data_IF_216152698061
#
_entry.id   IF_216152698061
#
_cell.length_a   1.000
_cell.length_b   1.000
_cell.length_c   1.000
_cell.angle_alpha   90.00
_cell.angle_beta   90.00
_cell.angle_gamma   90.00
#
_symmetry.space_group_name_H-M   'P 1'
#
loop_
_entity.id
_entity.type
_entity.pdbx_description
1 polymer ?
#
# COMPACT_ATOMS: atom_id res chain seq x y z
N UNK A 1 -20.89 58.73 48.78
CA UNK A 1 -20.85 57.28 49.16
C UNK A 1 -20.12 57.66 50.21
N UNK A 2 -20.89 57.07 51.26
CA UNK A 2 -20.22 57.02 52.78
C UNK A 2 -19.42 55.97 52.87
N UNK A 3 -18.33 55.91 54.04
CA UNK A 3 -17.76 55.57 54.34
C UNK A 3 -17.93 53.88 54.87
N UNK A 4 -19.36 54.51 55.04
CA UNK A 4 -20.00 52.73 56.09
C UNK A 4 -20.56 51.70 54.76
N UNK A 5 -20.75 52.51 53.57
CA UNK A 5 -21.31 51.87 52.45
C UNK A 5 -20.15 51.05 51.52
N UNK A 6 -18.94 51.49 51.77
CA UNK A 6 -17.99 50.53 51.59
C UNK A 6 -17.20 49.58 51.83
N UNK A 7 -17.56 49.73 53.51
CA UNK A 7 -17.06 48.55 54.41
C UNK A 7 -18.16 47.75 54.48
N UNK A 8 -19.37 47.93 54.17
CA UNK A 8 -20.27 47.16 53.93
C UNK A 8 -20.24 46.15 52.81
N UNK A 9 -19.89 46.74 51.64
CA UNK A 9 -19.71 46.43 50.20
C UNK A 9 -18.27 45.22 50.55
N UNK A 10 -17.16 45.66 51.29
CA UNK A 10 -16.25 44.74 51.08
C UNK A 10 -16.32 43.40 51.73
N UNK A 11 -17.06 43.64 53.12
CA UNK A 11 -17.86 42.56 53.71
C UNK A 11 -18.28 41.47 53.28
N UNK A 12 -19.72 42.10 52.27
CA UNK A 12 -20.18 41.19 51.15
C UNK A 12 -18.82 41.01 50.08
N UNK A 13 -18.38 41.07 49.25
CA UNK A 13 -17.08 40.56 48.73
C UNK A 13 -16.46 39.38 49.56
N UNK A 14 -15.88 39.65 50.85
CA UNK A 14 -15.29 38.68 51.37
C UNK A 14 -15.97 37.34 51.95
N UNK A 15 -17.34 37.21 51.94
CA UNK A 15 -18.34 36.59 52.58
C UNK A 15 -18.29 35.59 51.25
N UNK A 16 -18.36 36.31 49.86
CA UNK A 16 -18.60 35.56 48.72
C UNK A 16 -17.52 34.81 48.50
N UNK A 17 -16.16 35.25 48.49
CA UNK A 17 -14.90 34.73 48.04
C UNK A 17 -14.85 33.66 48.79
N UNK A 18 -15.45 33.70 50.60
CA UNK A 18 -15.02 32.80 51.38
C UNK A 18 -16.19 31.37 50.96
N UNK A 19 -17.43 31.73 50.71
CA UNK A 19 -18.25 30.95 49.74
C UNK A 19 -18.28 30.37 48.55
N UNK A 20 -17.52 30.44 47.60
CA UNK A 20 -17.20 30.09 47.07
C UNK A 20 -16.24 28.97 47.10
N UNK A 21 -16.48 27.83 46.70
CA UNK A 21 -15.82 26.59 46.81
C UNK A 21 -14.57 26.35 46.51
N UNK A 22 -13.35 25.78 46.66
CA UNK A 22 -12.31 25.69 45.99
C UNK A 22 -12.31 25.36 44.45
N UNK A 23 -12.05 25.78 43.24
CA UNK A 23 -12.29 25.07 42.21
C UNK A 23 -12.00 23.50 42.03
N UNK A 24 -12.36 22.96 41.61
CA UNK A 24 -12.16 21.51 42.08
C UNK A 24 -11.04 21.59 41.25
N UNK A 25 -9.89 20.84 41.15
CA UNK A 25 -8.38 20.53 40.45
C UNK A 25 -9.11 19.80 39.17
N UNK A 26 -10.21 19.39 38.64
CA UNK A 26 -10.96 18.86 37.93
C UNK A 26 -10.50 19.20 36.32
N UNK A 27 -9.36 19.08 35.56
CA UNK A 27 -8.94 19.97 34.53
C UNK A 27 -7.61 19.33 34.23
N UNK A 28 -6.89 19.02 35.16
CA UNK A 28 -5.25 19.07 34.15
C UNK A 28 -5.45 17.41 33.48
N UNK A 29 -5.91 15.96 33.87
CA UNK A 29 -5.64 15.34 32.79
C UNK A 29 -6.22 15.09 31.81
N UNK A 30 -7.62 15.68 31.23
CA UNK A 30 -7.83 16.22 29.85
C UNK A 30 -6.41 16.96 29.48
N UNK A 31 -5.42 17.50 29.87
CA UNK A 31 -4.75 18.31 28.81
C UNK A 31 -3.73 17.27 28.68
N UNK A 32 -3.87 16.01 29.45
CA UNK A 32 -2.69 15.00 29.05
C UNK A 32 -3.01 13.87 28.25
N UNK A 33 -4.37 13.55 28.27
CA UNK A 33 -5.09 12.57 27.44
C UNK A 33 -5.03 13.13 25.85
N UNK A 34 -4.45 14.83 25.66
CA UNK A 34 -5.04 14.71 23.86
C UNK A 34 -2.77 14.79 23.28
N UNK A 35 -2.43 14.92 23.47
CA UNK A 35 -1.56 14.55 23.02
C UNK A 35 -0.95 12.98 23.54
N UNK A 36 -1.14 12.88 24.39
CA UNK A 36 -1.27 10.85 24.51
C UNK A 36 -2.02 10.53 23.77
N UNK A 37 -2.89 10.46 23.14
CA UNK A 37 -3.71 10.17 22.14
C UNK A 37 -3.01 10.21 20.67
N UNK A 38 -2.53 11.29 20.86
CA UNK A 38 -1.62 12.13 19.50
C UNK A 38 -0.70 11.30 19.08
N UNK A 39 -0.32 11.14 20.26
CA UNK A 39 0.99 9.76 20.06
C UNK A 39 0.86 8.23 20.15
N UNK A 40 -0.36 8.16 20.69
CA UNK A 40 -0.90 6.43 20.32
C UNK A 40 -1.42 6.19 19.23
N UNK A 41 -2.51 6.87 18.69
CA UNK A 41 -3.21 6.76 17.53
C UNK A 41 -1.80 6.24 16.56
N UNK A 42 -1.31 7.53 16.62
CA UNK A 42 0.13 6.73 14.83
C UNK A 42 0.72 6.19 15.24
N UNK A 43 1.41 5.69 16.70
CA UNK A 43 2.11 4.80 17.02
C UNK A 43 1.08 2.82 16.91
N UNK A 44 0.21 3.19 16.77
CA UNK A 44 -0.60 1.72 16.87
C UNK A 44 -0.60 1.80 15.56
N UNK A 45 -1.08 2.90 14.99
CA UNK A 45 -0.94 2.74 13.07
C UNK A 45 0.30 2.16 12.68
N UNK A 46 1.50 2.45 12.83
CA UNK A 46 2.79 2.08 12.74
C UNK A 46 2.95 0.42 13.40
N UNK A 47 2.83 -0.34 14.52
CA UNK A 47 2.82 -1.13 15.20
C UNK A 47 1.84 -1.94 14.28
N UNK A 48 0.61 -1.64 14.35
CA UNK A 48 -0.27 -2.47 12.98
C UNK A 48 0.21 -2.39 11.95
N UNK A 49 0.48 -1.66 11.19
CA UNK A 49 1.08 -1.69 9.58
C UNK A 49 2.23 -2.91 9.24
N UNK A 50 3.27 -2.71 10.56
CA UNK A 50 4.72 -3.89 10.89
C UNK A 50 4.41 -5.09 11.09
N UNK A 51 3.25 -4.90 12.15
CA UNK A 51 2.62 -6.61 12.12
C UNK A 51 2.16 -7.36 10.84
N UNK A 52 1.11 -6.34 10.18
CA UNK A 52 0.30 -6.70 8.88
C UNK A 52 1.56 -7.15 8.05
N UNK A 53 2.69 -6.39 8.13
CA UNK A 53 3.98 -6.93 7.00
C UNK A 53 5.29 -8.25 7.40
N UNK A 54 4.70 -8.18 8.28
CA UNK A 54 5.10 -9.18 9.23
C UNK A 54 4.30 -10.65 9.06
N UNK A 55 3.46 -10.44 8.84
CA UNK A 55 2.68 -11.28 8.45
C UNK A 55 2.80 -12.22 7.09
N UNK A 56 3.11 -13.47 7.34
CA UNK A 56 3.32 -13.77 5.69
C UNK A 56 1.94 -14.23 4.77
N UNK A 57 1.05 -14.65 5.76
CA UNK A 57 -0.57 -14.55 4.74
C UNK A 57 -0.50 -13.47 4.24
N UNK A 58 -0.45 -12.16 4.96
CA UNK A 58 -0.94 -10.35 4.54
C UNK A 58 -0.20 -10.69 3.05
N UNK A 59 1.09 -10.64 3.01
CA UNK A 59 2.11 -10.42 1.80
C UNK A 59 1.71 -11.07 0.52
N UNK A 60 1.07 -12.61 0.92
CA UNK A 60 0.59 -13.15 0.14
C UNK A 60 -0.70 -12.83 -0.79
N UNK A 61 -1.47 -12.81 0.12
CA UNK A 61 -2.74 -12.20 -0.48
C UNK A 61 -2.83 -10.46 -1.19
N UNK A 62 -2.03 -9.86 -0.85
CA UNK A 62 -1.63 -8.35 -1.72
C UNK A 62 -0.44 -8.60 -2.58
N UNK A 63 0.12 -9.85 -2.72
CA UNK A 63 0.53 -10.23 -4.08
C UNK A 63 -0.51 -10.84 -5.31
N UNK A 64 -1.31 -11.39 -4.57
CA UNK A 64 -2.45 -11.84 -5.36
C UNK A 64 -2.96 -10.53 -6.38
N UNK A 65 -3.34 -9.56 -5.42
CA UNK A 65 -4.25 -8.49 -5.89
C UNK A 65 -2.95 -7.74 -6.36
N UNK A 66 -1.70 -7.56 -6.16
CA UNK A 66 -1.45 -6.75 -7.06
C UNK A 66 -0.91 -7.46 -8.26
N UNK A 67 -0.84 -8.68 -8.51
CA UNK A 67 -0.89 -9.30 -10.17
C UNK A 67 -1.93 -8.56 -10.86
N UNK A 68 -3.49 -9.14 -9.58
CA UNK A 68 -4.57 -9.54 -10.52
C UNK A 68 -4.20 -7.39 -11.67
N UNK A 69 -4.31 -6.40 -10.47
CA UNK A 69 -4.11 -4.84 -10.91
C UNK A 69 -3.03 -4.93 -12.50
N UNK A 70 -2.03 -5.50 -12.08
CA UNK A 70 -0.98 -5.10 -13.02
C UNK A 70 -1.45 -5.68 -14.41
N UNK A 71 -2.39 -7.03 -14.34
CA UNK A 71 -2.47 -7.59 -15.42
C UNK A 71 -3.79 -7.02 -16.27
N UNK A 72 -4.89 -6.14 -14.96
CA UNK A 72 -5.63 -5.31 -15.66
C UNK A 72 -5.29 -3.83 -16.08
N UNK A 73 -3.79 -3.27 -15.73
CA UNK A 73 -3.10 -2.66 -15.93
C UNK A 73 -2.36 -2.79 -17.46
N UNK A 74 -2.63 -4.10 -17.77
CA UNK A 74 -1.72 -4.72 -19.10
C UNK A 74 -0.45 -4.40 -18.69
N UNK A 75 0.26 -4.61 -18.21
CA UNK A 75 1.77 -4.67 -17.46
C UNK A 75 1.77 -6.24 -16.75
N UNK A 76 2.93 -6.70 -17.59
CA UNK A 76 3.58 -8.55 -17.56
C UNK A 76 3.97 -8.33 -15.88
N UNK A 77 3.77 -8.90 -14.82
CA UNK A 77 4.60 -9.54 -13.85
C UNK A 77 5.72 -9.53 -13.78
N UNK A 78 6.68 -9.23 -13.58
CA UNK A 78 8.09 -9.78 -13.71
C UNK A 78 8.22 -11.56 -12.70
N UNK A 79 8.76 -12.11 -13.66
CA UNK A 79 8.70 -13.64 -13.54
C UNK A 79 7.50 -14.10 -15.14
N UNK A 80 6.85 -13.96 -15.01
CA UNK A 80 5.97 -14.12 -16.23
C UNK A 80 7.15 -13.91 -17.54
N UNK A 81 7.96 -14.06 -17.84
CA UNK A 81 8.54 -14.53 -18.69
C UNK A 81 7.70 -15.55 -19.69
N UNK A 82 7.00 -14.82 -20.15
CA UNK A 82 6.34 -15.94 -22.07
C UNK A 82 6.94 -16.15 -22.63
N UNK A 83 7.56 -17.21 -22.55
CA UNK A 83 8.31 -18.01 -23.30
C UNK A 83 7.42 -17.95 -24.16
N UNK A 84 7.88 -17.38 -25.41
CA UNK A 84 6.97 -17.24 -26.83
C UNK A 84 6.69 -18.40 -26.89
N UNK A 85 5.39 -18.73 -27.05
CA UNK A 85 5.01 -20.11 -27.08
C UNK A 85 5.53 -20.48 -28.86
N UNK A 86 5.76 -21.74 -29.03
CA UNK A 86 6.29 -21.85 -30.12
C UNK A 86 5.40 -21.99 -31.06
N UNK A 87 4.79 -21.37 -31.70
CA UNK A 87 3.52 -20.89 -32.27
C UNK A 87 4.29 -21.45 -33.72
N UNK A 88 4.18 -22.32 -34.39
CA UNK A 88 4.54 -22.83 -35.93
C UNK A 88 3.80 -21.61 -36.91
N UNK A 89 3.17 -20.52 -36.81
CA UNK A 89 3.01 -19.08 -37.08
C UNK A 89 3.91 -18.20 -36.36
N UNK A 90 4.83 -18.27 -36.53
CA UNK A 90 6.31 -17.28 -36.30
C UNK A 90 6.58 -16.76 -37.12
N UNK A 91 6.62 -15.38 -37.26
CA UNK A 91 6.81 -14.37 -38.63
C UNK A 91 8.18 -14.15 -38.55
N UNK A 92 8.98 -14.01 -37.48
CA UNK A 92 10.12 -14.05 -37.06
C UNK A 92 11.33 -15.27 -37.97
N UNK A 93 12.37 -14.05 -38.40
CA UNK A 93 13.49 -15.32 -39.38
C UNK A 93 14.25 -16.30 -38.33
N UNK A 94 13.56 -16.94 -38.12
CA UNK A 94 14.90 -18.71 -36.68
C UNK A 94 16.24 -18.27 -37.61
N UNK A 95 17.00 -18.20 -36.65
CA UNK A 95 18.24 -18.82 -37.25
C UNK A 95 18.64 -19.92 -37.29
N UNK A 96 19.22 -20.48 -37.92
CA UNK A 96 19.82 -21.58 -38.67
C UNK A 96 20.48 -22.48 -37.98
N UNK A 97 20.76 -22.25 -36.65
CA UNK A 97 21.20 -23.47 -35.31
C UNK A 97 19.68 -23.92 -35.08
N UNK A 98 18.46 -23.23 -35.40
CA UNK A 98 17.53 -23.54 -34.60
C UNK A 98 16.51 -24.54 -35.69
N UNK A 99 17.20 -24.55 -36.65
CA UNK A 99 16.00 -25.16 -37.95
C UNK A 99 17.75 -26.48 -38.44
N UNK A 100 18.23 -26.86 -37.82
CA UNK A 100 19.26 -28.05 -38.55
C UNK A 100 18.74 -28.91 -37.30
N UNK A 101 18.27 -30.10 -37.68
CA UNK A 101 17.82 -31.41 -37.15
C UNK A 101 18.99 -32.45 -36.85
N UNK A 102 19.37 -32.35 -35.49
CA UNK A 102 20.42 -33.21 -35.52
C UNK A 102 20.09 -34.68 -36.30
N UNK A 103 20.92 -34.84 -37.65
CA UNK A 103 20.87 -36.05 -38.08
C UNK A 103 20.50 -36.63 -39.24
N UNK A 104 19.64 -35.49 -40.16
CA UNK A 104 19.05 -35.61 -41.47
C UNK A 104 19.41 -33.78 -41.99
N UNK A 105 20.40 -33.65 -42.92
CA UNK A 105 20.17 -32.68 -43.05
C UNK A 105 19.44 -32.28 -44.48
N UNK A 106 18.47 -32.43 -44.42
CA UNK A 106 17.81 -32.22 -45.79
C UNK A 106 17.23 -29.93 -46.11
N UNK A 107 18.12 -29.86 -46.57
CA UNK A 107 18.46 -28.33 -47.05
C UNK A 107 16.76 -27.42 -47.07
N UNK A 108 15.91 -28.31 -48.07
CA UNK A 108 14.82 -27.74 -48.57
C UNK A 108 13.77 -27.65 -47.44
N UNK A 109 13.96 -28.46 -45.45
CA UNK A 109 13.42 -27.78 -44.43
C UNK A 109 14.07 -27.01 -43.80
N UNK A 110 15.38 -26.31 -43.96
CA UNK A 110 16.18 -25.85 -43.21
C UNK A 110 15.44 -24.55 -43.69
N UNK A 111 15.43 -24.42 -44.99
CA UNK A 111 15.27 -23.14 -46.20
C UNK A 111 13.68 -22.98 -45.69
N UNK A 112 12.79 -23.96 -45.63
CA UNK A 112 11.87 -23.59 -45.46
C UNK A 112 11.34 -23.03 -43.59
N UNK A 113 12.00 -23.59 -42.91
CA UNK A 113 11.64 -23.50 -41.66
C UNK A 113 12.47 -21.89 -41.38
N UNK A 114 13.97 -21.62 -42.42
CA UNK A 114 14.42 -19.83 -42.01
C UNK A 114 13.34 -18.92 -42.39
N UNK A 115 12.59 -19.01 -43.40
CA UNK A 115 11.55 -18.74 -44.32
C UNK A 115 10.28 -18.11 -43.54
N UNK A 116 9.90 -19.37 -42.72
CA UNK A 116 8.52 -18.90 -41.98
C UNK A 116 7.59 -19.14 -43.09
N UNK A 117 7.49 -20.55 -42.31
CA UNK A 117 6.12 -20.98 -43.25
C UNK A 117 4.77 -20.88 -43.41
N UNK A 118 4.26 -19.86 -44.17
CA UNK A 118 3.01 -19.72 -44.10
C UNK A 118 2.25 -20.70 -45.17
N UNK A 119 0.99 -21.66 -44.40
CA UNK A 119 0.29 -22.24 -45.26
C UNK A 119 -0.81 -21.38 -46.42
N UNK A 120 -0.64 -21.65 -47.70
CA UNK A 120 -1.58 -20.92 -48.62
C UNK A 120 -3.17 -21.61 -47.99
N UNK A 121 -3.41 -20.49 -48.25
CA UNK A 121 -5.10 -20.32 -47.92
C UNK A 121 -5.26 -20.22 -49.14
N UNK A 122 -5.95 -21.49 -49.77
CA UNK A 122 -7.02 -21.24 -50.85
C UNK A 122 -8.52 -20.34 -50.72
#
# INVERSE_FOLDING_TARGET
MSDRDRDYYWEQVRRQNKQKPPEDPKRNWRMLVKPLLWFLIPLLLLAAGTALWRNPASQLWLHERWVLLQIRLGTTPDGMQTTPATSPYSDKPRRLSDCIKPGNVIDDEVHACMKGYRPKTW
#
